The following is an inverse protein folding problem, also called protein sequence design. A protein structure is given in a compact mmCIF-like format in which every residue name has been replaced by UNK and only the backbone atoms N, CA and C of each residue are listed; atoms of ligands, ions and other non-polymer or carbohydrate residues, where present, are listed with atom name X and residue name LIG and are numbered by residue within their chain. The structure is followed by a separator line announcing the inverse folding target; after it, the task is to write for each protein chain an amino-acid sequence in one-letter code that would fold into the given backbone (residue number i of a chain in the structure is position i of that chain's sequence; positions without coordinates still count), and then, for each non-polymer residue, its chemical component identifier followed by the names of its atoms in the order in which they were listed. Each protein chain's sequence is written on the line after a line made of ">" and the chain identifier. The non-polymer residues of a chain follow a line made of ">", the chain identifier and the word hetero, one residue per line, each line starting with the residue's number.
data_IF_730748069941
#
_entry.id   IF_730748069941
#
_cell.length_a   1.000
_cell.length_b   1.000
_cell.length_c   1.000
_cell.angle_alpha   90.00
_cell.angle_beta   90.00
_cell.angle_gamma   90.00
#
_symmetry.space_group_name_H-M   'P 1'
#
loop_
_entity.id
_entity.type
_entity.pdbx_description
1 polymer ?
#
# COMPACT_ATOMS: atom_id res chain seq x y z
N UNK A 1 9.49 6.69 -8.71
CA UNK A 1 8.49 6.55 -7.40
C UNK A 1 7.62 5.44 -7.83
N UNK A 2 7.38 4.48 -6.54
CA UNK A 2 6.36 3.03 -7.08
C UNK A 2 4.96 3.42 -6.60
N UNK A 3 4.47 3.24 -7.36
CA UNK A 3 2.61 3.54 -6.93
C UNK A 3 1.73 2.21 -6.59
N UNK A 4 1.27 2.48 -5.72
CA UNK A 4 0.22 0.85 -5.45
C UNK A 4 -1.12 1.24 -5.82
N UNK A 5 -1.59 0.15 -6.16
CA UNK A 5 -3.20 0.16 -6.76
C UNK A 5 -4.05 0.27 -5.58
N UNK A 6 -5.10 1.18 -5.88
CA UNK A 6 -6.70 0.50 -4.34
C UNK A 6 -7.20 -0.99 -5.09
N UNK A 7 -7.69 -1.83 -4.39
CA UNK A 7 -8.31 -3.03 -4.69
C UNK A 7 -9.63 -2.18 -4.50
N UNK A 8 -10.63 -3.20 -4.90
CA UNK A 8 -12.00 -3.09 -4.77
C UNK A 8 -12.56 -1.38 -4.59
N UNK A 9 -12.40 -0.69 -5.43
CA UNK A 9 -12.78 0.85 -4.77
C UNK A 9 -12.67 1.15 -3.79
N UNK A 10 -11.59 0.83 -3.25
CA UNK A 10 -11.01 1.51 -1.68
C UNK A 10 -11.85 0.98 -0.82
N UNK A 11 -12.62 -0.82 -1.35
CA UNK A 11 -13.57 -1.48 -0.31
C UNK A 11 -12.69 -1.81 0.98
N UNK A 12 -11.42 -2.39 0.69
CA UNK A 12 -10.22 -2.96 2.09
C UNK A 12 -10.50 -1.85 2.87
N UNK A 13 -9.89 -0.85 2.21
CA UNK A 13 -9.52 0.18 3.29
C UNK A 13 -10.60 0.38 3.97
N UNK A 14 -11.75 0.99 3.53
CA UNK A 14 -13.31 0.88 4.21
C UNK A 14 -13.39 0.21 5.17
N UNK A 15 -13.31 -1.26 4.98
CA UNK A 15 -13.70 -1.87 6.16
C UNK A 15 -12.48 -1.85 6.99
N UNK A 16 -11.44 -1.68 6.75
CA UNK A 16 -9.74 -1.79 7.72
C UNK A 16 -10.24 -0.85 8.59
N UNK A 17 -10.52 0.48 7.87
CA UNK A 17 -10.86 1.76 8.75
C UNK A 17 -12.37 1.77 9.68
N UNK A 18 -13.32 1.02 9.36
CA UNK A 18 -14.61 0.78 10.08
C UNK A 18 -14.02 -0.12 11.40
N UNK A 19 -13.45 -1.51 11.30
CA UNK A 19 -12.79 -2.44 12.05
C UNK A 19 -11.97 -1.65 12.49
N UNK A 20 -11.06 -0.34 12.91
CA UNK A 20 -10.39 0.32 13.69
C UNK A 20 -10.98 1.37 14.10
N UNK A 21 -12.09 1.73 14.06
CA UNK A 21 -13.01 2.93 14.65
C UNK A 21 -12.42 4.18 13.82
N UNK A 22 -11.98 4.18 12.74
CA UNK A 22 -11.42 5.39 12.42
C UNK A 22 -12.28 6.25 10.73
N UNK A 23 -12.47 7.23 11.17
CA UNK A 23 -12.55 8.16 10.19
C UNK A 23 -11.93 8.75 9.59
N UNK A 24 -11.71 9.17 8.01
CA UNK A 24 -10.92 9.94 7.31
C UNK A 24 -9.98 11.00 7.81
N UNK A 25 -10.64 11.62 9.03
CA UNK A 25 -9.48 12.58 9.33
C UNK A 25 -8.61 11.91 10.90
N UNK A 26 -9.27 11.30 11.25
CA UNK A 26 -9.02 10.80 12.62
C UNK A 26 -7.71 9.65 12.15
N UNK A 27 -7.77 8.63 10.88
CA UNK A 27 -6.64 7.86 9.67
C UNK A 27 -5.29 8.94 9.51
N UNK A 28 -5.90 10.40 9.23
CA UNK A 28 -5.05 11.51 8.73
C UNK A 28 -4.31 11.47 10.32
N UNK A 29 -4.72 11.97 11.26
CA UNK A 29 -4.24 12.05 12.54
C UNK A 29 -3.33 10.79 12.92
N UNK A 30 -4.00 9.50 12.91
CA UNK A 30 -3.25 8.51 13.19
C UNK A 30 -1.97 8.14 12.08
N UNK A 31 -1.80 8.24 11.19
CA UNK A 31 -0.70 8.51 9.97
C UNK A 31 0.41 9.04 10.03
N UNK A 32 0.06 10.32 11.09
CA UNK A 32 1.08 11.55 11.43
C UNK A 32 1.48 10.95 13.07
N UNK A 33 1.38 9.89 13.46
CA UNK A 33 2.23 9.00 14.77
C UNK A 33 2.58 8.46 14.26
N UNK A 34 2.62 7.63 13.68
CA UNK A 34 3.32 6.43 12.91
C UNK A 34 4.20 7.18 11.78
N UNK A 35 4.30 8.16 11.43
CA UNK A 35 5.01 8.97 10.10
C UNK A 35 6.28 9.12 11.13
N UNK A 36 7.80 8.66 10.60
CA UNK A 36 8.96 8.89 11.49
C UNK A 36 9.38 10.05 12.01
N UNK A 37 8.80 11.05 10.48
CA UNK A 37 8.94 12.41 9.99
C UNK A 37 8.04 13.24 10.64
N UNK A 38 6.93 12.50 11.26
CA UNK A 38 6.09 13.12 11.68
C UNK A 38 4.60 14.42 10.69
N UNK A 39 4.88 13.99 9.49
CA UNK A 39 4.00 14.81 8.70
C UNK A 39 3.08 14.10 8.55
N UNK A 40 2.29 12.47 8.17
CA UNK A 40 1.84 12.18 8.32
C UNK A 40 1.25 11.93 6.52
N UNK A 41 -0.41 11.90 6.35
CA UNK A 41 -1.06 12.20 5.29
C UNK A 41 -2.40 13.22 5.68
N UNK A 42 -2.49 13.85 4.65
CA UNK A 42 -4.14 14.54 4.69
C UNK A 42 -5.39 13.87 4.49
N UNK A 43 -6.17 14.43 5.60
CA UNK A 43 -7.68 13.60 5.22
C UNK A 43 -8.17 13.49 4.05
N UNK A 44 -7.86 14.73 3.10
CA UNK A 44 -8.28 14.47 1.87
C UNK A 44 -7.13 13.61 1.25
N UNK A 45 -6.33 13.38 1.30
CA UNK A 45 -5.35 12.19 0.56
C UNK A 45 -5.99 10.82 1.54
N UNK A 46 -6.63 10.43 1.98
CA UNK A 46 -7.05 9.67 2.56
C UNK A 46 -8.82 9.45 2.25
N UNK A 47 -9.48 10.26 1.96
CA UNK A 47 -10.59 10.49 0.82
C UNK A 47 -10.44 9.87 -0.13
N UNK A 48 -9.71 10.14 -0.75
CA UNK A 48 -8.85 10.52 -2.41
C UNK A 48 -8.60 8.67 -2.48
N UNK A 49 -8.08 7.77 -1.70
CA UNK A 49 -7.92 6.79 -1.72
C UNK A 49 -8.51 5.52 -1.16
N UNK A 50 -9.26 5.97 0.00
CA UNK A 50 -10.14 5.02 0.50
C UNK A 50 -11.66 5.72 0.05
N UNK A 51 -12.35 6.81 -0.72
CA UNK A 51 -13.24 7.30 -1.16
C UNK A 51 -14.04 6.30 -2.58
N UNK A 52 -15.44 6.51 -2.94
CA UNK A 52 -15.88 6.36 -3.94
C UNK A 52 -16.26 7.46 -4.99
N UNK A 53 -15.94 9.00 -4.70
CA UNK A 53 -16.72 10.05 -5.02
C UNK A 53 -15.95 10.21 -5.92
N UNK A 54 -16.17 11.54 -7.28
CA UNK A 54 -15.76 12.67 -8.30
C UNK A 54 -13.89 12.36 -8.24
N UNK A 55 -13.94 12.57 -6.74
CA UNK A 55 -12.13 12.63 -6.02
C UNK A 55 -11.36 11.68 -5.77
N UNK A 56 -11.72 10.38 -5.90
CA UNK A 56 -11.26 8.85 -5.52
C UNK A 56 -10.22 8.93 -6.88
N UNK A 57 -8.99 8.36 -6.28
CA UNK A 57 -8.00 8.02 -7.20
C UNK A 57 -7.88 6.62 -7.27
N UNK A 58 -7.15 5.80 -8.36
CA UNK A 58 -6.76 4.31 -8.18
C UNK A 58 -5.39 4.04 -7.46
N UNK A 59 -4.37 5.24 -7.84
CA UNK A 59 -3.29 5.13 -7.45
C UNK A 59 -2.69 5.94 -6.49
N UNK A 60 -1.84 5.16 -5.20
CA UNK A 60 -1.80 6.20 -4.46
C UNK A 60 -0.29 6.07 -4.37
N UNK A 61 1.06 6.92 -3.88
CA UNK A 61 2.32 6.68 -3.56
C UNK A 61 2.65 5.48 -2.88
N UNK A 62 3.35 4.59 -3.13
CA UNK A 62 4.03 3.77 -1.61
C UNK A 62 4.03 4.29 -0.41
N UNK A 63 4.34 5.54 0.37
CA UNK A 63 4.65 5.87 1.12
C UNK A 63 3.27 6.34 1.80
N UNK A 64 2.41 6.76 1.01
CA UNK A 64 1.00 6.42 1.63
C UNK A 64 0.49 5.40 1.71
N UNK A 65 0.56 4.54 1.28
CA UNK A 65 -0.21 3.11 0.94
C UNK A 65 0.75 2.93 2.76
N UNK A 66 1.85 2.81 2.49
CA UNK A 66 2.59 2.30 3.84
C UNK A 66 1.78 3.04 5.45
N UNK A 67 1.97 4.42 5.51
CA UNK A 67 1.51 5.05 6.65
C UNK A 67 -0.11 4.68 6.61
N UNK A 68 -1.08 4.39 5.68
CA UNK A 68 -2.07 4.09 5.85
C UNK A 68 -1.88 2.61 6.35
N UNK A 69 -1.34 1.76 6.09
CA UNK A 69 -1.65 0.08 6.15
C UNK A 69 -0.89 0.28 7.75
N UNK A 70 0.01 0.84 8.18
CA UNK A 70 1.01 0.90 9.44
C UNK A 70 -0.51 1.46 10.60
N UNK A 71 -0.60 2.55 10.22
CA UNK A 71 -1.76 3.33 11.29
C UNK A 71 -3.13 2.19 11.23
N UNK A 72 -3.46 0.99 10.12
CA UNK A 72 -4.73 0.40 10.20
C UNK A 72 -4.03 -0.67 11.55
N UNK A 73 -2.96 -1.29 11.40
CA UNK A 73 -2.65 -2.57 11.69
C UNK A 73 -2.91 -3.26 10.67
N UNK A 74 -2.58 -3.18 9.64
CA UNK A 74 -2.84 -4.30 8.90
C UNK A 74 -1.71 -4.41 7.70
N UNK A 75 -1.60 -5.11 6.84
CA UNK A 75 -0.58 -5.75 5.81
C UNK A 75 -0.67 -4.72 4.50
N UNK A 76 0.37 -4.44 4.03
CA UNK A 76 0.43 -3.79 3.02
C UNK A 76 -0.42 -4.58 1.85
N UNK A 77 -0.21 -5.93 1.54
CA UNK A 77 -0.55 -6.68 0.04
C UNK A 77 -2.46 -6.80 0.76
N UNK A 78 -2.67 -6.62 1.49
CA UNK A 78 -4.73 -7.15 1.65
C UNK A 78 -5.03 -5.94 1.46
N UNK A 79 -4.47 -4.78 1.75
CA UNK A 79 -5.31 -3.12 1.35
C UNK A 79 -5.16 -2.48 -0.24
N UNK A 80 -3.92 -2.89 -0.68
CA UNK A 80 -3.55 -2.59 -1.87
C UNK A 80 -3.12 -3.62 -2.58
N UNK A 81 -3.15 -3.50 -4.35
CA UNK A 81 -2.22 -4.45 -4.95
C UNK A 81 -1.11 -4.03 -5.14
N UNK A 82 -0.04 -4.73 -5.00
CA UNK A 82 1.44 -4.68 -5.23
C UNK A 82 1.58 -4.79 -6.92
N UNK A 83 2.68 -3.99 -7.40
CA UNK A 83 3.00 -3.84 -8.69
C UNK A 83 4.09 -5.19 -8.64
N UNK A 84 3.45 -5.79 -10.05
CA UNK A 84 4.06 -6.79 -10.67
C UNK A 84 5.64 -6.61 -10.74
N UNK A 85 6.33 -7.76 -10.05
CA UNK A 85 7.75 -7.73 -10.19
C UNK A 85 7.96 -7.32 -11.75
N UNK A 86 8.65 -6.95 -12.33
CA UNK A 86 9.20 -6.43 -14.01
C UNK A 86 10.45 -7.87 -14.41
N UNK A 87 10.68 -8.65 -13.12
CA UNK A 87 12.05 -9.31 -14.03
C UNK A 87 11.83 -10.88 -13.91
N UNK A 88 11.24 -11.93 -15.22
CA UNK A 88 11.46 -13.30 -15.38
C UNK A 88 13.25 -13.27 -14.99
N UNK A 89 13.16 -13.81 -13.52
CA UNK A 89 14.57 -13.93 -13.02
C UNK A 89 14.93 -15.60 -13.92
N UNK A 90 15.32 -15.03 -15.44
CA UNK A 90 15.61 -16.63 -15.55
C UNK A 90 17.35 -16.89 -15.23
N UNK A 91 16.79 -17.77 -13.73
CA UNK A 91 17.76 -18.37 -13.20
C UNK A 91 18.45 -19.30 -14.66
N UNK A 92 19.70 -19.09 -14.94
CA UNK A 92 20.71 -20.02 -15.70
C UNK A 92 21.14 -21.08 -14.60
N UNK A 93 20.66 -22.02 -14.43
CA UNK A 93 21.88 -23.00 -13.63
C UNK A 93 22.87 -23.71 -15.24
N UNK A 94 23.87 -22.83 -14.27
CA UNK A 94 25.13 -23.47 -15.23
C UNK A 94 25.50 -24.97 -14.84
N UNK A 95 24.60 -25.98 -15.41
CA UNK A 95 25.24 -27.48 -15.37
C UNK A 95 26.20 -27.73 -15.85
N UNK A 96 27.50 -27.59 -15.72
CA UNK A 96 28.47 -28.37 -16.41
C UNK A 96 29.96 -27.73 -15.75
N UNK A 97 29.91 -28.26 -14.33
CA UNK A 97 31.38 -28.35 -13.70
C UNK A 97 31.27 -30.23 -13.19
N UNK A 98 32.57 -30.67 -13.32
CA UNK A 98 32.17 -32.38 -13.03
C UNK A 98 31.65 -33.21 -13.99
N UNK A 99 32.72 -33.97 -14.67
CA UNK A 99 33.69 -34.60 -14.40
C UNK A 99 34.88 -34.77 -15.61
N UNK A 100 36.04 -34.53 -14.87
CA UNK A 100 37.31 -35.29 -15.50
C UNK A 100 37.28 -36.78 -15.63
N UNK A 101 37.59 -36.87 -17.45
CA UNK A 101 38.67 -38.11 -17.50
C UNK A 101 39.00 -38.17 -18.86
#
# INVERSE_FOLDING_TARGET
>A
MTNLHRKGEGQPLRTAMERAGLSGPKLAAETRRVDPEGRGISAAAVGRVAGRGKTARNECRLRTAWLIADALGQPLQDLFRMPSPSTPTVERLNSSDAEEE
#
